data_IF_931427465521
#
_entry.id   IF_931427465521
#
_cell.length_a   1.000
_cell.length_b   1.000
_cell.length_c   1.000
_cell.angle_alpha   90.00
_cell.angle_beta   90.00
_cell.angle_gamma   90.00
#
_symmetry.space_group_name_H-M   'P 1'
#
loop_
_entity.id
_entity.type
_entity.pdbx_description
1 polymer ?
#
# COMPACT_ATOMS: atom_id res chain seq x y z
N UNK A 1 -18.23 -1.31 9.22
CA UNK A 1 -18.71 -1.55 8.36
C UNK A 1 -17.66 -2.37 6.83
N UNK A 2 -17.93 -3.36 6.29
CA UNK A 2 -17.29 -3.62 5.29
C UNK A 2 -16.91 -2.71 4.26
N UNK A 3 -16.27 -2.40 3.49
CA UNK A 3 -15.79 -1.56 2.33
C UNK A 3 -16.57 -2.81 1.06
N UNK A 4 -17.14 -2.07 0.44
CA UNK A 4 -17.47 -2.92 -1.30
C UNK A 4 -16.15 -3.40 -1.67
N UNK A 5 -16.47 -4.64 -2.17
CA UNK A 5 -14.74 -5.10 -2.70
C UNK A 5 -14.76 -4.11 -4.15
N UNK A 6 -13.35 -4.49 -4.70
CA UNK A 6 -13.12 -3.61 -5.79
C UNK A 6 -12.13 -4.17 -6.49
N UNK A 7 -11.95 -4.49 -7.91
CA UNK A 7 -10.60 -4.35 -8.52
C UNK A 7 -9.39 -3.85 -8.21
N UNK A 8 -8.36 -4.66 -7.61
CA UNK A 8 -6.91 -4.39 -7.35
C UNK A 8 -6.12 -3.41 -8.36
N UNK A 9 -6.22 -4.49 -9.76
CA UNK A 9 -5.42 -3.73 -11.05
C UNK A 9 -5.70 -2.54 -11.10
N UNK A 10 -7.75 -2.43 -11.74
CA UNK A 10 -7.77 -0.62 -11.95
C UNK A 10 -7.69 -0.01 -11.09
N UNK A 11 -7.83 -0.36 -9.54
CA UNK A 11 -7.46 0.93 -8.65
C UNK A 11 -6.13 0.94 -8.67
N UNK A 12 -4.99 0.46 -9.01
CA UNK A 12 -3.59 0.43 -8.84
C UNK A 12 -3.20 1.59 -10.40
N UNK A 13 -3.80 0.89 -11.42
CA UNK A 13 -3.72 1.92 -12.95
C UNK A 13 -4.17 3.47 -12.55
N UNK A 14 -5.56 3.65 -11.73
CA UNK A 14 -5.91 4.79 -11.46
C UNK A 14 -4.87 5.78 -10.53
N UNK A 15 -3.97 4.92 -10.25
CA UNK A 15 -3.11 5.26 -9.19
C UNK A 15 -1.41 5.20 -9.66
N UNK A 16 -0.98 4.80 -10.50
CA UNK A 16 -0.20 4.42 -11.67
C UNK A 16 1.14 6.13 -11.26
N UNK A 17 0.75 7.31 -11.47
CA UNK A 17 0.96 8.00 -11.19
C UNK A 17 1.70 8.60 -9.72
N UNK A 18 1.14 8.47 -8.47
CA UNK A 18 1.88 8.22 -7.43
C UNK A 18 2.88 6.94 -6.87
N UNK A 19 2.63 5.83 -7.65
CA UNK A 19 3.34 4.62 -7.27
C UNK A 19 4.49 4.48 -8.12
N UNK A 20 5.17 5.82 -8.57
CA UNK A 20 6.88 6.36 -8.91
C UNK A 20 7.46 6.91 -7.93
N UNK A 21 9.06 7.66 -7.93
CA UNK A 21 9.31 8.45 -7.00
C UNK A 21 8.62 9.67 -7.30
N UNK A 22 8.61 10.27 -5.84
CA UNK A 22 9.28 10.26 -5.10
C UNK A 22 8.00 9.61 -4.06
N UNK A 23 7.07 8.75 -4.06
CA UNK A 23 6.33 8.57 -3.20
C UNK A 23 6.32 6.78 -3.50
N UNK A 24 6.36 6.31 -4.34
CA UNK A 24 6.45 5.23 -4.20
C UNK A 24 5.34 3.87 -4.01
N UNK A 25 4.44 4.43 -3.03
CA UNK A 25 3.65 3.22 -2.35
C UNK A 25 2.55 3.94 -1.82
N UNK A 26 1.41 3.27 -1.43
CA UNK A 26 -0.32 3.77 -1.74
C UNK A 26 -0.95 2.98 -0.52
N UNK A 27 -1.66 3.34 0.76
CA UNK A 27 -2.48 2.56 1.43
C UNK A 27 -3.77 2.66 0.97
N UNK A 28 -4.47 1.28 1.17
CA UNK A 28 -5.58 1.46 0.18
C UNK A 28 -6.71 1.51 1.18
N UNK A 29 -6.71 1.46 2.54
CA UNK A 29 -7.48 1.49 3.81
C UNK A 29 -7.28 2.85 4.79
N UNK A 30 -7.76 3.65 5.15
CA UNK A 30 -7.11 4.44 6.09
C UNK A 30 -7.40 4.07 7.65
N UNK A 31 -8.93 3.50 7.67
CA UNK A 31 -9.42 2.70 8.38
C UNK A 31 -9.46 1.19 8.81
N UNK A 32 -8.15 0.47 8.20
CA UNK A 32 -8.33 -0.57 8.38
C UNK A 32 -7.94 -1.46 9.74
N UNK A 33 -8.25 -0.27 11.08
CA UNK A 33 -7.81 -1.47 12.16
C UNK A 33 -6.39 -2.34 12.23
N UNK A 34 -6.94 -3.63 12.57
CA UNK A 34 -5.62 -4.30 12.80
C UNK A 34 -4.35 -4.37 11.59
N UNK A 35 -4.74 -4.14 10.80
CA UNK A 35 -4.21 -4.21 9.30
C UNK A 35 -3.48 -3.17 8.78
N UNK A 36 -2.82 -2.70 7.88
CA UNK A 36 -1.82 -2.08 7.00
C UNK A 36 -2.17 -2.25 5.67
N UNK A 37 -3.22 -2.04 4.95
CA UNK A 37 -3.31 -2.54 3.74
C UNK A 37 -2.17 -1.76 2.69
N UNK A 38 -1.41 -2.20 1.93
CA UNK A 38 -0.85 -1.03 1.07
C UNK A 38 0.22 -1.36 -0.46
N UNK A 39 -0.27 -0.78 -1.42
CA UNK A 39 -0.24 -1.06 -2.79
C UNK A 39 1.71 -0.69 -2.70
N UNK A 40 2.96 -1.21 -3.13
CA UNK A 40 4.29 -0.78 -3.18
C UNK A 40 4.61 -1.17 -5.08
N UNK A 41 4.62 -0.23 -5.34
CA UNK A 41 5.39 -0.36 -6.59
C UNK A 41 6.94 -0.25 -6.98
N UNK A 42 7.85 0.78 -6.48
CA UNK A 42 9.34 0.80 -6.20
C UNK A 42 9.48 1.04 -4.46
N UNK A 43 10.36 -0.95 -4.29
CA UNK A 43 10.70 -0.47 -3.13
C UNK A 43 12.25 0.83 -2.74
N UNK A 44 11.32 1.69 -1.55
CA UNK A 44 12.48 2.91 -1.44
C UNK A 44 13.72 2.01 -0.70
N UNK A 45 14.57 2.76 -0.72
CA UNK A 45 16.05 2.31 -0.39
C UNK A 45 16.01 3.04 1.19
N UNK A 46 14.96 3.42 1.73
CA UNK A 46 15.22 4.07 3.37
C UNK A 46 15.11 3.42 4.30
N UNK A 47 16.07 3.06 4.99
CA UNK A 47 16.32 2.49 6.57
C UNK A 47 15.52 1.58 6.78
N UNK A 48 15.70 0.18 6.47
CA UNK A 48 14.91 -0.62 6.97
C UNK A 48 14.71 -0.77 8.76
N UNK A 49 13.43 0.44 9.01
CA UNK A 49 13.25 0.07 9.96
C UNK A 49 12.36 -1.22 10.87
N UNK A 50 12.88 -1.90 11.54
CA UNK A 50 12.32 -3.40 11.70
C UNK A 50 11.29 -3.34 12.02
N UNK A 51 10.12 -3.66 11.47
CA UNK A 51 8.56 -3.94 12.06
C UNK A 51 8.57 -4.77 13.35
N UNK A 52 7.96 -4.31 14.40
CA UNK A 52 7.60 -5.65 15.49
C UNK A 52 6.71 -6.55 15.03
N UNK A 53 5.84 -6.58 13.98
CA UNK A 53 4.64 -7.65 13.92
C UNK A 53 5.21 -7.96 12.04
N UNK A 54 4.91 -9.21 12.27
CA UNK A 54 4.90 -9.91 10.79
C UNK A 54 4.28 -9.21 9.68
N UNK A 55 5.35 -8.74 8.75
CA UNK A 55 5.32 -8.38 7.15
C UNK A 55 4.44 -9.82 6.27
N UNK A 56 3.62 -9.69 5.33
CA UNK A 56 3.17 -10.44 4.17
C UNK A 56 3.39 -9.68 3.04
N UNK A 57 3.94 -10.58 2.27
CA UNK A 57 4.08 -9.98 0.78
C UNK A 57 3.66 -11.26 -0.27
#
# INVERSE_FOLDING_TARGET
MVKRPFNPQARTDEHRHELKPPVGNRNLYHDAGDYIVMVVAVRTLARTITNETKELY
#
